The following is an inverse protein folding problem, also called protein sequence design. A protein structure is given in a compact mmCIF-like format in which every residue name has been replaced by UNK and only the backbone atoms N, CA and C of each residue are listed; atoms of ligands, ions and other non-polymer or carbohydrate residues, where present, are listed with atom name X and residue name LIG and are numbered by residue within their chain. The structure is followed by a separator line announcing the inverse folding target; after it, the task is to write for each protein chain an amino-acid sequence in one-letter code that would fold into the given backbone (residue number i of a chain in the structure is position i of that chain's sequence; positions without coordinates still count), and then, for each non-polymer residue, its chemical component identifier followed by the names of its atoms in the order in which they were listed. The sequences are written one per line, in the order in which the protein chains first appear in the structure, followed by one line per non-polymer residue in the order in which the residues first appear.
data_IF_173942770040
#
_entry.id   IF_173942770040
#
_cell.length_a   1.000
_cell.length_b   1.000
_cell.length_c   1.000
_cell.angle_alpha   90.00
_cell.angle_beta   90.00
_cell.angle_gamma   90.00
#
_symmetry.space_group_name_H-M   'P 1'
#
loop_
_entity.id
_entity.type
_entity.pdbx_description
1 polymer ?
#
# COMPACT_ATOMS: atom_id res chain seq x y z
N UNK A 1 -32.36 0.38 6.26
CA UNK A 1 -31.90 1.21 5.00
C UNK A 1 -30.65 1.01 5.22
N UNK A 2 -29.69 1.30 4.62
CA UNK A 2 -28.43 0.86 5.05
C UNK A 2 -27.35 2.16 5.84
N UNK A 3 -27.12 1.44 6.77
CA UNK A 3 -25.76 2.07 7.65
C UNK A 3 -24.88 2.16 6.99
N UNK A 4 -24.56 3.78 6.58
CA UNK A 4 -23.95 4.19 5.86
C UNK A 4 -22.35 4.31 6.91
N UNK A 5 -21.55 3.52 7.15
CA UNK A 5 -20.05 3.24 7.55
C UNK A 5 -19.45 4.66 7.28
N UNK A 6 -19.58 5.44 7.80
CA UNK A 6 -18.40 6.46 7.44
C UNK A 6 -16.33 6.18 7.87
N UNK A 7 -15.91 5.23 7.02
CA UNK A 7 -14.73 4.82 7.28
C UNK A 7 -13.63 5.70 6.89
N UNK A 8 -13.41 6.82 8.14
CA UNK A 8 -12.38 7.95 7.95
C UNK A 8 -11.02 6.68 8.42
N UNK A 9 -10.86 6.11 6.72
CA UNK A 9 -8.99 5.35 6.95
C UNK A 9 -8.18 6.74 6.29
N UNK A 10 -8.00 7.43 7.80
CA UNK A 10 -6.85 8.47 7.57
C UNK A 10 -5.49 6.72 7.44
N UNK A 11 -5.05 7.28 5.98
CA UNK A 11 -4.38 6.08 5.39
C UNK A 11 -3.01 5.58 6.66
N UNK A 12 -3.18 4.45 6.52
CA UNK A 12 -2.13 3.44 7.65
C UNK A 12 -0.68 4.38 7.61
N UNK A 13 -0.39 4.89 6.40
CA UNK A 13 0.96 5.74 5.98
C UNK A 13 0.92 6.82 5.43
N UNK A 14 1.79 7.85 5.78
CA UNK A 14 1.99 8.98 4.60
C UNK A 14 1.87 8.62 3.42
N UNK A 15 1.03 9.54 2.60
CA UNK A 15 1.11 9.54 1.47
C UNK A 15 1.73 9.34 0.60
N UNK A 16 3.20 10.34 1.05
CA UNK A 16 4.46 10.01 0.38
C UNK A 16 5.38 8.92 0.30
N UNK A 17 5.42 8.53 1.23
CA UNK A 17 5.57 6.75 1.93
C UNK A 17 5.15 5.67 0.83
N UNK A 18 3.44 6.10 0.88
CA UNK A 18 2.75 5.21 -0.02
C UNK A 18 3.07 5.13 -1.31
N UNK A 19 3.51 6.38 -1.92
CA UNK A 19 3.33 6.42 -3.24
C UNK A 19 4.69 6.12 -3.96
N UNK A 20 5.91 5.99 -3.02
CA UNK A 20 7.23 4.85 -2.87
C UNK A 20 6.81 4.14 -2.92
N UNK A 21 6.31 3.10 -2.49
CA UNK A 21 5.77 1.60 -2.39
C UNK A 21 5.02 1.13 -3.37
N UNK A 22 4.34 2.40 -3.81
CA UNK A 22 3.67 2.05 -5.25
C UNK A 22 4.60 2.02 -6.69
N UNK A 23 5.48 2.85 -6.12
CA UNK A 23 6.32 2.80 -7.66
C UNK A 23 7.98 1.47 -7.14
N UNK A 24 8.09 1.27 -6.10
CA UNK A 24 9.01 0.07 -6.13
C UNK A 24 8.46 -1.32 -6.59
N UNK A 25 6.96 -1.67 -6.04
CA UNK A 25 6.22 -2.28 -6.36
C UNK A 25 5.55 -2.37 -7.81
N UNK A 26 5.63 -1.71 -8.45
CA UNK A 26 5.39 -1.23 -9.64
C UNK A 26 6.53 -1.90 -10.83
N UNK A 27 8.23 -1.37 -10.16
CA UNK A 27 8.93 -1.74 -10.64
C UNK A 27 9.29 -3.27 -10.88
N UNK A 28 9.15 -3.82 -9.71
CA UNK A 28 9.02 -5.53 -9.23
C UNK A 28 8.40 -5.81 -10.13
N UNK A 29 7.12 -5.63 -10.51
CA UNK A 29 6.25 -6.42 -11.30
C UNK A 29 6.20 -5.57 -12.90
N UNK A 30 7.63 -5.15 -13.11
CA UNK A 30 7.54 -4.54 -14.69
C UNK A 30 6.63 -3.60 -15.15
N UNK A 31 5.81 -3.20 -14.44
CA UNK A 31 4.67 -2.34 -14.81
C UNK A 31 4.80 -0.92 -14.84
N UNK A 32 6.07 -0.52 -14.09
CA UNK A 32 6.42 0.50 -14.06
C UNK A 32 6.71 1.72 -15.64
N UNK A 33 6.84 1.02 -16.51
CA UNK A 33 7.60 1.57 -17.79
C UNK A 33 5.62 1.93 -18.01
N UNK A 34 5.01 0.98 -18.10
CA UNK A 34 3.53 1.38 -18.69
C UNK A 34 3.11 2.64 -17.98
N UNK A 35 2.92 2.69 -16.63
CA UNK A 35 2.40 3.56 -15.78
C UNK A 35 3.09 4.72 -15.95
N UNK A 36 4.20 5.00 -15.99
CA UNK A 36 5.27 5.86 -16.71
C UNK A 36 4.23 6.62 -18.05
N UNK A 37 4.07 5.38 -18.76
CA UNK A 37 3.67 6.13 -20.48
C UNK A 37 2.17 6.12 -20.20
N UNK A 38 1.12 6.15 -19.30
CA UNK A 38 0.34 6.51 -19.73
C UNK A 38 -0.57 6.78 -18.40
N UNK A 39 -0.30 6.69 -17.32
CA UNK A 39 -0.48 7.40 -16.38
C UNK A 39 -1.39 6.04 -15.54
N UNK A 40 -1.38 6.21 -13.88
CA UNK A 40 -2.45 5.15 -13.12
C UNK A 40 -3.87 5.04 -13.47
N UNK A 41 -4.38 6.31 -14.04
CA UNK A 41 -5.70 6.39 -14.20
C UNK A 41 -5.81 5.86 -15.76
N UNK A 42 -5.26 5.52 -16.64
CA UNK A 42 -5.03 4.77 -18.18
C UNK A 42 -4.64 3.08 -17.60
N UNK A 43 -4.20 2.68 -16.30
CA UNK A 43 -4.45 1.51 -15.87
C UNK A 43 -5.47 0.84 -15.55
N UNK A 44 -5.23 -0.93 -16.18
CA UNK A 44 -6.44 -1.76 -15.86
C UNK A 44 -6.48 -1.82 -14.36
N UNK A 45 -7.96 -2.41 -14.17
CA UNK A 45 -8.14 -2.46 -12.51
C UNK A 45 -7.85 -3.66 -12.27
N UNK A 46 -7.09 -4.40 -13.03
CA UNK A 46 -6.55 -6.11 -12.35
C UNK A 46 -4.74 -5.10 -13.22
N UNK A 47 -4.15 -4.39 -13.63
CA UNK A 47 -3.13 -4.41 -12.83
C UNK A 47 -2.99 -3.42 -11.66
N UNK A 48 -3.95 -2.47 -11.23
CA UNK A 48 -4.19 -1.21 -10.16
C UNK A 48 -4.29 -2.38 -9.36
N UNK A 49 -5.37 -3.45 -9.24
CA UNK A 49 -5.58 -4.20 -8.02
C UNK A 49 -4.25 -5.07 -8.07
N UNK A 50 -3.12 -5.37 -8.66
CA UNK A 50 -1.86 -6.39 -8.70
C UNK A 50 -1.07 -5.69 -7.74
N UNK A 51 -0.76 -4.29 -8.33
CA UNK A 51 -0.02 -3.55 -7.72
C UNK A 51 -0.54 -3.37 -6.01
N UNK A 52 -1.73 -2.69 -6.07
CA UNK A 52 -2.55 -2.36 -4.43
C UNK A 52 -2.53 -3.60 -3.77
N UNK A 53 -2.55 -5.00 -4.34
CA UNK A 53 -2.38 -6.18 -3.42
C UNK A 53 -0.94 -6.84 -2.91
N UNK A 54 -0.23 -6.09 -3.40
CA UNK A 54 1.35 -6.45 -2.70
C UNK A 54 1.47 -5.74 -2.02
N UNK A 55 1.33 -3.90 -2.05
CA UNK A 55 1.53 -3.19 -0.86
C UNK A 55 0.86 -2.83 0.12
N UNK A 56 -0.37 -3.63 -0.11
CA UNK A 56 -1.58 -3.84 0.93
C UNK A 56 -1.25 -5.02 1.61
N UNK A 57 -0.70 -6.27 1.15
CA UNK A 57 -0.19 -7.71 2.08
C UNK A 57 1.27 -7.38 2.27
N UNK A 58 1.93 -6.82 1.78
CA UNK A 58 3.37 -6.03 2.17
C UNK A 58 3.65 -5.37 4.03
N UNK A 59 3.05 -4.18 3.50
CA UNK A 59 2.53 -3.07 4.32
C UNK A 59 1.97 -3.77 5.91
N UNK A 60 1.06 -3.85 5.67
CA UNK A 60 0.43 -4.72 7.02
C UNK A 60 1.20 -6.04 7.81
N UNK A 61 1.57 -6.67 6.89
CA UNK A 61 2.76 -7.62 7.74
C UNK A 61 3.90 -6.80 8.08
N UNK A 62 4.49 -6.11 7.24
CA UNK A 62 5.76 -5.34 8.17
C UNK A 62 5.58 -4.80 9.34
N UNK A 63 4.31 -3.69 9.47
CA UNK A 63 3.82 -2.83 10.67
C UNK A 63 3.58 -3.87 11.20
N UNK A 64 2.82 -5.22 11.17
CA UNK A 64 2.56 -6.15 12.43
C UNK A 64 4.17 -6.31 12.99
N UNK A 65 4.70 -6.97 12.40
CA UNK A 65 6.22 -7.52 12.81
C UNK A 65 6.83 -5.93 14.02
N UNK A 66 6.73 -4.89 12.92
CA UNK A 66 7.29 -4.12 13.77
C UNK A 66 6.48 -3.53 14.84
N UNK A 67 5.19 -3.82 15.03
CA UNK A 67 4.69 -3.27 16.49
C UNK A 67 4.95 -4.62 17.68
N UNK A 68 4.98 -5.86 16.91
CA UNK A 68 5.54 -7.03 17.80
C UNK A 68 6.54 -6.91 18.03
N UNK A 69 7.79 -6.14 17.82
CA UNK A 69 8.83 -6.16 17.94
C UNK A 69 9.08 -4.72 19.53
N UNK A 70 8.57 -3.74 19.13
CA UNK A 70 8.15 -2.92 19.91
C UNK A 70 7.35 -3.08 21.36
N UNK A 71 6.57 -3.87 21.08
CA UNK A 71 6.16 -4.69 22.46
C UNK A 71 6.99 -5.70 22.84
N UNK A 72 8.06 -6.51 22.29
CA UNK A 72 8.75 -7.01 22.74
C UNK A 72 10.20 -6.60 23.63
N UNK A 73 10.27 -5.42 23.43
CA UNK A 73 11.45 -4.66 23.42
C UNK A 73 11.43 -4.50 25.12
N UNK A 74 11.95 -4.90 25.93
CA UNK A 74 11.52 -4.20 27.88
C UNK A 74 12.29 -2.38 27.51
N UNK A 75 11.06 -2.15 28.15
CA UNK A 75 11.37 -0.39 28.51
C UNK A 75 12.21 -0.84 29.66
N UNK A 76 12.95 0.04 29.99
CA UNK A 76 14.03 0.28 30.94
C UNK A 76 14.33 1.82 31.60
#
# INVERSE_FOLDING_TARGET
MSRKKNNSNSGILPNAVLDQFKWEVAEELGLSSKIKSQGWENMTSRECGYVGGRIGGSMVKTMIRRAKESLNTPVE
#
